data_IF_730208769374
#
_entry.id   IF_730208769374
#
_cell.length_a   1.000
_cell.length_b   1.000
_cell.length_c   1.000
_cell.angle_alpha   90.00
_cell.angle_beta   90.00
_cell.angle_gamma   90.00
#
_symmetry.space_group_name_H-M   'P 1'
#
loop_
_entity.id
_entity.type
_entity.pdbx_description
1 polymer ?
#
# COMPACT_ATOMS: atom_id res chain seq x y z
N UNK A 1 3.68 -15.19 18.10
CA UNK A 1 3.12 -14.25 16.87
C UNK A 1 3.21 -12.93 16.65
N UNK A 2 3.84 -12.82 15.48
CA UNK A 2 4.26 -11.21 15.51
C UNK A 2 2.55 -10.35 14.96
N UNK A 3 2.06 -9.39 15.24
CA UNK A 3 0.67 -8.70 14.65
C UNK A 3 0.91 -8.99 12.99
N UNK A 4 -0.31 -9.23 12.49
CA UNK A 4 -0.18 -9.53 11.05
C UNK A 4 -0.33 -7.81 10.53
N UNK A 5 0.21 -7.01 10.25
CA UNK A 5 -0.13 -5.83 10.03
C UNK A 5 -1.28 -5.56 8.44
N UNK A 6 -1.99 -5.04 8.80
CA UNK A 6 -2.86 -4.18 7.67
C UNK A 6 -2.56 -3.01 6.76
N UNK A 7 -2.68 -3.35 5.70
CA UNK A 7 -2.67 -2.14 4.54
C UNK A 7 -3.86 -1.75 4.16
N UNK A 8 -4.01 -0.76 3.78
CA UNK A 8 -5.69 -0.27 3.88
C UNK A 8 -4.76 0.97 2.95
N UNK A 9 -5.46 0.93 0.68
CA UNK A 9 -5.24 2.08 0.35
C UNK A 9 -6.33 2.29 -0.02
N UNK A 10 -6.84 3.60 -0.33
CA UNK A 10 -7.70 4.59 -1.25
C UNK A 10 -7.24 5.17 -2.25
N UNK A 11 -8.64 5.05 -2.96
CA UNK A 11 -8.52 5.78 -4.26
C UNK A 11 -9.70 6.26 -4.58
N UNK A 12 -9.65 6.64 -6.41
CA UNK A 12 -11.24 6.93 -6.78
C UNK A 12 -12.20 5.86 -7.96
N UNK A 13 -13.01 5.82 -7.91
CA UNK A 13 -13.46 4.65 -8.52
C UNK A 13 -13.55 5.49 -9.77
N UNK A 14 -14.11 4.69 -11.25
CA UNK A 14 -14.52 5.43 -12.16
C UNK A 14 -15.42 6.55 -12.39
N UNK A 15 -16.05 6.77 -11.18
CA UNK A 15 -16.98 7.87 -11.47
C UNK A 15 -16.40 8.94 -9.88
N UNK A 16 -15.18 9.44 -10.00
CA UNK A 16 -14.76 10.31 -8.77
C UNK A 16 -15.18 10.10 -7.50
N UNK A 17 -15.70 8.79 -7.27
CA UNK A 17 -15.99 8.42 -5.85
C UNK A 17 -15.14 7.78 -4.61
N UNK A 18 -14.39 8.18 -4.00
CA UNK A 18 -13.87 7.24 -2.77
C UNK A 18 -14.10 6.22 -2.49
N UNK A 19 -13.29 5.15 -3.00
CA UNK A 19 -13.62 3.86 -2.86
C UNK A 19 -12.33 3.17 -1.98
N UNK A 20 -12.01 2.18 -1.07
CA UNK A 20 -10.83 1.17 -1.15
C UNK A 20 -10.30 0.05 -1.82
N UNK A 21 -9.17 0.38 -2.63
CA UNK A 21 -8.85 -0.07 -3.74
C UNK A 21 -7.78 -1.53 -3.39
N UNK A 22 -7.19 -1.36 -1.85
CA UNK A 22 -6.88 -2.58 -1.48
C UNK A 22 -6.94 -2.55 0.11
N UNK A 23 -7.11 -3.53 0.71
CA UNK A 23 -7.26 -4.21 2.10
C UNK A 23 -6.41 -5.21 1.48
N UNK A 24 -5.39 -5.36 2.90
CA UNK A 24 -4.78 -6.72 2.56
C UNK A 24 -3.34 -6.41 3.44
N UNK A 25 -2.45 -7.17 3.66
CA UNK A 25 -1.21 -7.34 4.48
C UNK A 25 -0.15 -6.18 3.67
N UNK A 26 0.98 -6.24 3.74
CA UNK A 26 1.95 -5.34 3.20
C UNK A 26 2.85 -5.91 2.25
N UNK A 27 3.02 -5.31 1.13
CA UNK A 27 3.51 -5.87 -0.46
C UNK A 27 4.60 -6.88 -0.30
N UNK A 28 5.80 -6.58 0.80
CA UNK A 28 7.05 -7.28 1.23
C UNK A 28 7.10 -7.02 2.66
N UNK A 29 7.68 -7.62 3.37
CA UNK A 29 8.43 -7.41 4.81
C UNK A 29 9.75 -7.67 4.55
N UNK A 30 10.74 -7.73 5.41
CA UNK A 30 11.57 -7.89 5.78
C UNK A 30 12.26 -8.02 7.25
N UNK A 31 12.47 -9.46 7.95
CA UNK A 31 12.89 -9.51 9.25
C UNK A 31 12.29 -11.10 10.06
N UNK A 32 13.59 -10.66 11.08
CA UNK A 32 13.17 -12.24 11.79
C UNK A 32 13.06 -11.76 13.59
N UNK A 33 12.34 -12.70 13.88
CA UNK A 33 12.06 -12.92 15.29
C UNK A 33 11.92 -11.84 16.52
N UNK A 34 12.74 -10.89 16.25
CA UNK A 34 12.93 -9.36 17.22
C UNK A 34 12.79 -8.35 16.10
N UNK A 35 12.61 -8.24 14.90
CA UNK A 35 12.94 -7.24 14.58
C UNK A 35 12.38 -7.23 12.92
N UNK A 36 11.58 -6.92 11.99
CA UNK A 36 11.15 -6.35 11.06
C UNK A 36 10.87 -5.48 9.98
N UNK A 37 10.94 -5.38 9.31
CA UNK A 37 10.72 -3.90 7.90
C UNK A 37 9.20 -4.13 7.34
N UNK A 38 7.82 -3.95 7.56
CA UNK A 38 7.19 -3.90 6.12
C UNK A 38 6.70 -2.50 5.27
N UNK A 39 7.49 -3.21 3.94
CA UNK A 39 6.79 -1.84 3.15
C UNK A 39 5.27 -1.60 2.55
N UNK A 40 5.06 -0.34 2.97
CA UNK A 40 3.74 0.13 2.97
C UNK A 40 3.40 0.39 1.56
N UNK A 41 4.12 1.77 1.04
CA UNK A 41 3.84 1.97 -0.19
C UNK A 41 5.18 2.89 -0.77
N UNK A 42 5.44 2.47 -1.66
CA UNK A 42 6.33 3.47 -2.59
C UNK A 42 5.93 4.71 -3.91
N UNK A 43 6.56 5.72 -4.30
CA UNK A 43 6.48 5.91 -5.72
C UNK A 43 7.38 5.84 -6.15
N UNK A 44 7.76 6.32 -7.28
CA UNK A 44 9.01 7.01 -8.38
C UNK A 44 9.82 8.08 -8.15
N UNK A 45 9.41 8.75 -6.84
CA UNK A 45 10.53 9.86 -6.84
C UNK A 45 9.60 10.95 -7.44
N UNK A 46 8.84 10.67 -8.41
CA UNK A 46 7.99 12.79 -9.04
C UNK A 46 7.08 12.89 -7.63
N UNK A 47 6.64 14.03 -7.96
CA UNK A 47 5.40 14.40 -7.41
C UNK A 47 4.53 13.06 -7.27
N UNK A 48 3.72 13.35 -6.28
CA UNK A 48 2.67 11.83 -6.31
C UNK A 48 1.73 12.47 -7.20
N UNK A 49 1.09 11.47 -8.24
CA UNK A 49 0.08 11.59 -9.04
C UNK A 49 -1.25 10.64 -8.14
N UNK A 50 -1.87 10.99 -7.39
CA UNK A 50 -3.18 10.16 -7.06
C UNK A 50 -3.90 9.92 -8.21
N UNK A 51 -3.50 10.05 -9.22
CA UNK A 51 -4.38 9.86 -10.79
C UNK A 51 -3.62 8.55 -11.70
N UNK A 52 -2.20 8.70 -11.28
CA UNK A 52 -1.56 7.95 -12.13
C UNK A 52 -2.26 6.26 -12.29
N UNK A 53 -2.23 5.78 -13.53
CA UNK A 53 -2.86 4.48 -13.98
C UNK A 53 -1.85 3.69 -12.98
N UNK A 54 -2.85 2.33 -12.51
CA UNK A 54 -1.99 1.56 -12.02
C UNK A 54 -0.73 0.44 -12.91
N UNK A 55 0.33 0.96 -13.79
CA UNK A 55 1.18 0.08 -14.22
C UNK A 55 2.20 0.23 -13.43
N UNK A 56 2.12 -0.87 -12.53
CA UNK A 56 3.31 -1.40 -11.95
C UNK A 56 4.42 -2.47 -12.69
#
# INVERSE_FOLDING_TARGET
MFPKMRRVVTGHNEKGRSVVMIDGPPPHSVGREEGGLFEIWNTDGNPVDSTDPQTG
#
